data_IF_203286742892
#
_entry.id   IF_203286742892
#
_cell.length_a   1.000
_cell.length_b   1.000
_cell.length_c   1.000
_cell.angle_alpha   90.00
_cell.angle_beta   90.00
_cell.angle_gamma   90.00
#
_symmetry.space_group_name_H-M   'P 1'
#
loop_
_entity.id
_entity.type
_entity.pdbx_description
1 polymer ?
#
# COMPACT_ATOMS: atom_id res chain seq x y z
N UNK A 1 21.23 -54.75 -51.73
CA UNK A 1 22.72 -55.44 -52.17
C UNK A 1 22.93 -57.00 -51.68
N UNK A 2 22.78 -57.90 -51.93
CA UNK A 2 23.35 -58.79 -51.37
C UNK A 2 24.67 -59.23 -50.58
N UNK A 3 25.34 -59.31 -49.48
CA UNK A 3 26.70 -59.05 -48.86
C UNK A 3 27.02 -60.10 -49.44
N UNK A 4 28.60 -60.55 -50.36
CA UNK A 4 28.84 -61.83 -50.83
C UNK A 4 29.85 -62.51 -49.99
N UNK A 5 30.11 -62.10 -48.92
CA UNK A 5 30.03 -63.07 -47.82
C UNK A 5 29.16 -63.34 -46.71
N UNK A 6 27.85 -63.10 -46.87
CA UNK A 6 26.84 -63.80 -46.17
C UNK A 6 25.98 -64.37 -46.96
N UNK A 7 26.09 -64.57 -48.27
CA UNK A 7 25.22 -65.23 -49.54
C UNK A 7 24.87 -67.12 -49.22
N UNK A 8 25.73 -67.67 -49.02
CA UNK A 8 26.03 -68.99 -48.63
C UNK A 8 25.51 -69.28 -47.64
N UNK A 9 25.19 -68.79 -46.63
CA UNK A 9 24.97 -69.26 -44.56
C UNK A 9 23.54 -69.59 -44.61
N UNK A 10 22.83 -70.42 -44.40
CA UNK A 10 21.14 -70.91 -43.86
C UNK A 10 21.38 -69.98 -42.27
N UNK A 11 20.06 -70.08 -42.49
CA UNK A 11 19.76 -68.59 -41.30
C UNK A 11 19.47 -67.82 -41.15
N UNK A 12 20.50 -66.44 -42.58
CA UNK A 12 20.63 -65.45 -42.21
C UNK A 12 19.43 -64.54 -42.61
N UNK A 13 18.74 -63.67 -41.89
CA UNK A 13 17.50 -63.01 -42.39
C UNK A 13 17.94 -61.64 -43.30
N UNK A 14 17.55 -61.99 -44.55
CA UNK A 14 17.44 -60.74 -45.72
C UNK A 14 16.96 -60.03 -45.86
N UNK A 15 15.43 -60.79 -45.12
CA UNK A 15 14.19 -59.76 -45.41
C UNK A 15 13.94 -58.73 -44.34
N UNK A 16 14.90 -58.88 -43.14
CA UNK A 16 14.40 -57.91 -42.27
C UNK A 16 15.48 -56.89 -42.08
N UNK A 17 15.05 -55.20 -41.37
CA UNK A 17 15.71 -54.26 -40.79
C UNK A 17 16.92 -54.53 -40.35
N UNK A 18 17.79 -54.11 -40.52
CA UNK A 18 18.95 -53.92 -40.18
C UNK A 18 18.94 -53.86 -38.63
N UNK A 19 17.91 -52.49 -38.72
CA UNK A 19 17.99 -51.56 -37.37
C UNK A 19 16.47 -51.22 -36.83
N UNK A 20 15.85 -51.73 -36.03
CA UNK A 20 14.69 -51.15 -35.47
C UNK A 20 14.69 -50.27 -34.71
N UNK A 21 14.13 -48.96 -35.15
CA UNK A 21 14.02 -47.76 -34.56
C UNK A 21 12.32 -47.26 -34.08
N UNK A 22 12.23 -46.39 -33.38
CA UNK A 22 11.07 -46.18 -33.08
C UNK A 22 10.70 -44.12 -34.33
N UNK A 23 9.97 -44.49 -34.72
CA UNK A 23 9.41 -43.01 -35.40
C UNK A 23 9.84 -41.98 -34.90
N UNK A 24 10.76 -41.32 -33.62
CA UNK A 24 10.80 -40.47 -33.15
C UNK A 24 10.48 -39.02 -33.87
N UNK A 25 9.48 -38.35 -33.30
CA UNK A 25 9.32 -37.15 -33.64
C UNK A 25 10.69 -36.56 -33.31
N UNK A 26 11.10 -35.31 -33.65
CA UNK A 26 12.18 -34.03 -33.94
C UNK A 26 11.66 -33.83 -32.45
N UNK A 27 13.20 -33.98 -31.80
CA UNK A 27 13.25 -33.37 -30.39
C UNK A 27 12.75 -31.81 -29.91
N UNK A 28 12.19 -30.93 -30.90
CA UNK A 28 11.50 -29.74 -30.63
C UNK A 28 10.19 -30.09 -30.80
N UNK A 29 9.26 -31.32 -30.70
CA UNK A 29 8.43 -31.59 -30.68
C UNK A 29 7.86 -32.34 -29.70
N UNK A 30 8.47 -32.58 -29.17
CA UNK A 30 8.45 -33.68 -28.30
C UNK A 30 8.23 -32.78 -26.78
N UNK A 31 8.74 -31.63 -26.49
CA UNK A 31 8.47 -30.73 -25.31
C UNK A 31 7.06 -29.98 -25.26
N UNK A 32 5.75 -30.04 -26.30
CA UNK A 32 4.69 -29.66 -26.02
C UNK A 32 4.06 -30.98 -25.48
N UNK A 33 4.10 -31.70 -25.26
CA UNK A 33 3.44 -33.01 -24.30
C UNK A 33 4.02 -33.06 -23.24
N UNK A 34 3.92 -31.65 -22.25
CA UNK A 34 4.75 -31.58 -20.68
C UNK A 34 3.55 -32.46 -20.21
N UNK A 35 3.69 -33.69 -20.08
CA UNK A 35 3.02 -34.71 -19.15
C UNK A 35 2.54 -33.75 -17.92
N UNK A 36 2.97 -32.62 -16.85
CA UNK A 36 2.47 -32.13 -16.40
C UNK A 36 1.43 -31.31 -16.21
N UNK A 37 0.85 -30.83 -17.52
CA UNK A 37 -0.14 -30.39 -17.82
C UNK A 37 -1.48 -31.13 -18.11
N UNK A 38 -1.42 -32.15 -18.37
CA UNK A 38 -2.14 -33.15 -18.80
C UNK A 38 -2.85 -34.40 -17.57
N UNK A 39 -1.65 -34.52 -16.68
CA UNK A 39 -2.08 -35.76 -15.84
C UNK A 39 -2.54 -35.08 -15.08
N UNK A 40 -2.57 -33.66 -14.09
CA UNK A 40 -2.85 -33.21 -13.19
C UNK A 40 -4.69 -32.90 -13.15
N UNK A 41 -4.37 -32.13 -13.88
CA UNK A 41 -6.10 -31.65 -14.33
C UNK A 41 -6.81 -32.58 -14.50
N UNK A 42 -6.87 -33.99 -14.50
CA UNK A 42 -8.04 -35.20 -14.84
C UNK A 42 -8.19 -35.78 -13.96
N UNK A 43 -8.05 -35.60 -12.11
CA UNK A 43 -8.26 -36.21 -11.65
C UNK A 43 -10.19 -35.44 -11.29
N UNK A 44 -10.75 -36.65 -11.28
CA UNK A 44 -12.26 -36.47 -11.00
C UNK A 44 -12.64 -35.98 -9.33
N UNK A 45 -11.52 -36.66 -8.76
CA UNK A 45 -11.77 -36.11 -7.23
C UNK A 45 -11.25 -35.43 -6.46
N UNK A 46 -10.29 -33.98 -7.61
CA UNK A 46 -9.65 -32.86 -7.10
C UNK A 46 -9.98 -32.23 -8.00
N UNK A 47 -10.34 -30.60 -6.96
CA UNK A 47 -10.90 -29.39 -7.63
C UNK A 47 -9.37 -28.84 -7.73
N UNK A 48 -9.32 -28.23 -9.14
CA UNK A 48 -7.84 -27.55 -9.29
C UNK A 48 -8.26 -26.25 -8.97
N UNK A 49 -7.79 -25.39 -7.95
CA UNK A 49 -8.38 -24.23 -7.60
C UNK A 49 -7.24 -23.16 -8.57
N UNK A 50 -7.61 -22.21 -9.71
CA UNK A 50 -7.03 -21.45 -9.90
C UNK A 50 -6.30 -20.48 -9.13
N UNK A 51 -5.71 -19.81 -8.53
CA UNK A 51 -5.03 -18.86 -7.42
C UNK A 51 -4.43 -17.79 -8.38
N UNK A 52 -5.25 -16.50 -8.14
CA UNK A 52 -4.71 -15.09 -8.86
C UNK A 52 -4.58 -14.64 -8.17
N UNK A 53 -3.18 -14.04 -8.02
CA UNK A 53 -2.33 -13.28 -6.62
C UNK A 53 -3.01 -11.71 -6.87
N UNK A 54 -3.21 -11.03 -7.74
CA UNK A 54 -3.87 -9.88 -7.78
C UNK A 54 -5.46 -9.90 -7.04
N UNK A 55 -5.75 -11.17 -7.18
CA UNK A 55 -7.60 -11.39 -6.37
C UNK A 55 -7.11 -11.81 -5.11
N UNK A 56 -6.16 -12.04 -4.53
CA UNK A 56 -6.03 -12.90 -3.02
C UNK A 56 -5.46 -11.94 -2.49
N UNK A 57 -4.97 -10.75 -3.28
CA UNK A 57 -3.81 -9.39 -2.71
C UNK A 57 -5.11 -8.48 -2.29
N UNK A 58 -6.42 -8.20 -3.07
CA UNK A 58 -7.42 -7.62 -2.90
C UNK A 58 -8.08 -7.92 -1.82
N UNK A 59 -8.53 -9.03 -1.65
CA UNK A 59 -9.18 -9.70 -0.46
C UNK A 59 -8.67 -9.68 0.38
N UNK A 60 -6.85 -9.63 0.88
CA UNK A 60 -6.60 -9.35 2.28
C UNK A 60 -6.11 -7.80 2.56
N UNK A 61 -6.15 -7.15 1.40
CA UNK A 61 -5.86 -5.74 1.46
C UNK A 61 -6.44 -5.36 2.62
N UNK A 62 -5.74 -4.55 3.40
CA UNK A 62 -6.22 -3.62 4.42
C UNK A 62 -6.83 -4.37 5.74
N UNK A 63 -6.35 -5.83 5.38
CA UNK A 63 -6.53 -6.93 6.97
C UNK A 63 -5.29 -6.98 7.49
N UNK A 64 -4.88 -6.47 8.60
CA UNK A 64 -3.81 -6.55 9.67
C UNK A 64 -4.30 -7.73 10.56
N UNK A 65 -2.73 -8.21 10.93
CA UNK A 65 -3.32 -9.44 12.16
C UNK A 65 -2.32 -8.86 13.13
N UNK A 66 -2.47 -8.57 14.76
CA UNK A 66 -1.84 -8.41 15.76
C UNK A 66 -1.20 -9.82 16.30
N UNK A 67 -0.20 -9.61 16.35
CA UNK A 67 0.74 -10.97 16.89
C UNK A 67 1.63 -10.34 18.33
N UNK A 68 1.10 -9.12 19.17
CA UNK A 68 2.01 -8.99 20.15
C UNK A 68 1.74 -10.03 21.70
N UNK A 69 0.46 -10.30 21.33
CA UNK A 69 0.10 -11.28 22.54
C UNK A 69 -0.32 -12.90 22.09
N UNK A 70 0.54 -13.43 21.19
CA UNK A 70 0.69 -14.56 20.81
C UNK A 70 1.22 -15.45 21.94
N UNK A 71 0.14 -16.55 22.30
CA UNK A 71 0.96 -17.59 22.78
C UNK A 71 0.35 -19.04 22.26
N UNK A 72 1.20 -20.04 21.85
CA UNK A 72 0.79 -21.40 21.50
C UNK A 72 1.37 -22.45 22.63
N UNK A 73 2.59 -22.12 23.50
CA UNK A 73 3.10 -22.83 24.41
C UNK A 73 2.11 -23.88 25.10
N UNK A 74 1.91 -24.88 25.70
CA UNK A 74 1.14 -25.36 26.53
C UNK A 74 0.81 -24.98 28.43
N UNK A 75 1.64 -23.64 28.48
CA UNK A 75 1.50 -23.45 29.80
C UNK A 75 0.04 -23.10 30.62
N UNK A 76 -0.13 -23.81 31.47
CA UNK A 76 -1.49 -23.31 32.06
C UNK A 76 -1.50 -22.35 32.46
N UNK A 77 -2.00 -20.49 31.65
CA UNK A 77 -2.49 -19.01 32.35
C UNK A 77 -3.75 -19.04 32.36
N UNK A 78 -4.41 -18.19 33.39
CA UNK A 78 -5.17 -17.55 34.07
C UNK A 78 -6.51 -17.10 32.83
N UNK A 79 -5.43 -16.86 31.33
CA UNK A 79 -6.39 -16.65 30.04
C UNK A 79 -6.45 -17.28 29.46
N UNK A 80 -7.58 -16.95 28.26
CA UNK A 80 -7.44 -18.07 27.17
C UNK A 80 -6.09 -17.74 26.28
N UNK A 81 -4.98 -18.91 25.82
CA UNK A 81 -4.61 -18.40 25.22
C UNK A 81 -5.36 -18.30 23.59
N UNK A 82 -5.07 -17.24 23.02
CA UNK A 82 -5.73 -16.91 21.46
C UNK A 82 -4.49 -16.43 20.57
N UNK A 83 -4.32 -17.13 19.47
CA UNK A 83 -3.39 -17.19 18.68
C UNK A 83 -3.33 -15.96 17.76
N UNK A 84 -3.31 -15.52 16.79
CA UNK A 84 -3.32 -14.31 15.89
C UNK A 84 -4.55 -13.49 16.31
N UNK A 85 -4.54 -12.36 16.49
CA UNK A 85 -6.04 -11.77 17.05
C UNK A 85 -5.66 -10.78 15.31
N UNK A 86 -7.35 -10.86 15.10
CA UNK A 86 -8.21 -9.63 14.23
C UNK A 86 -8.23 -8.37 14.25
N UNK A 87 -8.53 -8.65 15.77
CA UNK A 87 -8.98 -7.09 16.14
C UNK A 87 -7.94 -6.18 15.94
N UNK A 88 -7.95 -5.73 14.72
CA UNK A 88 -7.34 -4.50 14.02
C UNK A 88 -8.12 -3.57 12.88
N UNK A 89 -9.30 -3.16 13.75
CA UNK A 89 -10.02 -2.43 13.03
C UNK A 89 -10.81 -1.21 14.20
N UNK A 90 -10.77 -0.34 12.68
CA UNK A 90 -11.38 1.06 13.49
C UNK A 90 -12.26 0.66 14.71
N UNK A 91 -13.33 0.43 14.38
CA UNK A 91 -14.63 -0.05 14.99
C UNK A 91 -14.64 -1.29 16.61
N UNK A 92 -12.89 -1.37 17.13
CA UNK A 92 -13.32 -2.14 17.97
C UNK A 92 -13.72 -0.72 19.27
N UNK A 93 -14.41 -1.86 20.67
CA UNK A 93 -15.30 -1.66 21.49
C UNK A 93 -14.31 -2.58 22.44
N UNK A 94 -14.06 -2.23 23.34
CA UNK A 94 -13.62 -3.56 24.88
C UNK A 94 -15.01 -3.50 25.56
N UNK A 95 -15.10 -5.44 25.40
CA UNK A 95 -16.08 -5.39 26.25
C UNK A 95 -16.01 -5.14 27.91
N UNK A 96 -17.02 -5.03 28.60
CA UNK A 96 -17.26 -4.26 29.85
C UNK A 96 -16.37 -5.60 30.98
N UNK A 97 -16.21 -6.91 30.46
CA UNK A 97 -15.22 -7.46 31.62
C UNK A 97 -13.97 -8.13 31.07
N UNK A 98 -13.70 -7.13 29.95
CA UNK A 98 -11.84 -7.32 29.77
C UNK A 98 -11.01 -6.26 30.72
N UNK A 99 -9.99 -7.48 31.57
CA UNK A 99 -9.10 -5.92 32.03
C UNK A 99 -8.30 -5.12 31.57
N UNK A 100 -8.15 -5.06 30.17
CA UNK A 100 -7.41 -4.00 29.21
C UNK A 100 -7.55 -2.74 29.20
N UNK A 101 -6.84 -2.28 29.23
CA UNK A 101 -6.95 -0.69 29.34
C UNK A 101 -7.26 -0.50 27.83
N UNK A 102 -8.40 0.55 27.59
CA UNK A 102 -8.51 1.29 26.22
C UNK A 102 -7.62 1.73 25.81
N UNK A 103 -7.89 2.49 24.53
CA UNK A 103 -6.81 2.91 23.63
C UNK A 103 -7.61 4.32 23.35
N UNK A 104 -7.43 5.61 23.95
CA UNK A 104 -7.83 7.05 23.45
C UNK A 104 -8.89 6.95 22.40
N UNK A 105 -8.96 6.15 21.50
CA UNK A 105 -9.68 6.50 19.70
C UNK A 105 -10.85 5.40 20.53
N UNK A 106 -10.43 3.81 20.72
CA UNK A 106 -11.48 3.10 21.43
C UNK A 106 -12.09 3.24 22.57
N UNK A 107 -11.73 4.36 23.62
CA UNK A 107 -12.71 5.03 24.35
C UNK A 107 -13.23 6.05 23.83
N UNK A 108 -12.86 6.57 23.02
CA UNK A 108 -14.08 7.83 21.92
C UNK A 108 -14.94 7.23 21.12
N UNK A 109 -14.92 6.11 20.30
CA UNK A 109 -15.88 5.33 20.07
C UNK A 109 -16.92 4.73 21.10
N UNK A 110 -16.68 4.59 22.15
CA UNK A 110 -17.42 3.80 23.31
C UNK A 110 -18.17 5.10 23.57
N UNK A 111 -17.68 6.60 23.85
CA UNK A 111 -18.13 7.30 24.61
C UNK A 111 -19.32 7.94 23.39
N UNK A 112 -18.83 7.84 22.16
CA UNK A 112 -19.83 8.14 21.15
C UNK A 112 -21.06 7.13 20.90
N UNK A 113 -20.86 5.86 21.54
CA UNK A 113 -22.12 5.06 21.08
C UNK A 113 -22.79 5.32 22.39
N UNK A 114 -22.25 5.31 23.68
CA UNK A 114 -22.92 5.49 25.17
C UNK A 114 -23.73 7.08 25.30
N UNK A 115 -23.54 7.86 24.14
CA UNK A 115 -24.06 9.12 24.07
C UNK A 115 -25.39 8.85 22.90
N UNK A 116 -25.01 8.14 21.68
CA UNK A 116 -26.66 7.70 21.02
C UNK A 116 -27.13 6.82 22.04
N UNK A 117 -26.69 6.45 22.59
CA UNK A 117 -27.44 5.02 23.57
C UNK A 117 -28.38 6.07 24.38
N UNK A 118 -28.10 7.29 25.29
CA UNK A 118 -28.15 7.86 26.11
C UNK A 118 -29.42 8.79 25.62
N UNK A 119 -29.21 9.30 24.24
CA UNK A 119 -30.12 10.00 23.23
C UNK A 119 -31.21 9.49 22.83
N UNK A 120 -31.37 7.60 22.47
CA UNK A 120 -32.26 7.03 22.30
C UNK A 120 -33.39 6.64 23.59
N UNK A 121 -32.83 6.62 24.65
CA UNK A 121 -33.09 6.42 26.09
C UNK A 121 -33.62 7.61 26.80
N UNK A 122 -33.58 9.14 26.49
CA UNK A 122 -34.32 10.08 27.17
C UNK A 122 -35.05 10.37 25.60
N UNK A 123 -35.04 10.30 24.62
CA UNK A 123 -36.30 10.14 23.52
C UNK A 123 -37.24 9.10 24.35
N UNK A 124 -37.03 8.04 23.96
CA UNK A 124 -37.89 6.74 24.83
C UNK A 124 -38.85 7.11 26.02
N UNK A 125 -37.96 8.08 26.81
CA UNK A 125 -38.39 8.63 27.98
C UNK A 125 -39.15 9.85 27.67
N UNK A 126 -38.55 10.74 26.52
CA UNK A 126 -40.06 12.07 26.23
C UNK A 126 -41.35 11.51 25.80
N UNK A 127 -41.46 10.07 24.66
CA UNK A 127 -42.17 9.59 24.33
C UNK A 127 -43.02 8.64 25.64
N UNK A 128 -42.38 8.43 26.30
CA UNK A 128 -43.08 7.62 27.72
C UNK A 128 -43.73 8.53 28.49
N UNK A 129 -42.86 9.39 28.77
CA UNK A 129 -43.35 11.05 29.66
C UNK A 129 -44.69 11.51 29.11
N UNK A 130 -45.25 11.63 28.39
CA UNK A 130 -46.38 12.02 27.97
C UNK A 130 -47.53 11.05 28.23
N UNK A 131 -47.93 9.54 29.43
CA UNK A 131 -48.52 9.23 29.98
C UNK A 131 -48.09 9.26 31.43
N UNK A 132 -46.97 9.49 31.93
CA UNK A 132 -47.01 9.64 33.42
C UNK A 132 -46.48 11.09 33.88
N UNK A 133 -47.12 11.60 34.21
CA UNK A 133 -46.76 13.05 35.04
C UNK A 133 -46.06 12.43 36.29
N UNK A 134 -45.10 13.67 36.84
CA UNK A 134 -44.80 13.61 38.57
C UNK A 134 -43.67 12.87 38.97
N UNK A 135 -42.37 12.84 38.45
CA UNK A 135 -41.10 12.67 38.92
C UNK A 135 -39.85 12.98 38.82
N UNK A 136 -39.77 13.86 37.25
CA UNK A 136 -38.73 14.09 37.37
C UNK A 136 -38.13 15.66 37.16
N UNK A 137 -37.39 16.20 38.27
CA UNK A 137 -36.73 17.00 37.93
C UNK A 137 -36.27 17.93 36.91
N UNK A 138 -35.94 17.49 35.92
CA UNK A 138 -35.49 17.91 34.42
C UNK A 138 -36.28 17.46 33.49
N UNK A 139 -36.81 18.83 32.78
CA UNK A 139 -37.37 18.32 31.53
C UNK A 139 -36.68 17.51 30.26
N UNK A 140 -37.23 16.80 29.85
CA UNK A 140 -36.22 15.60 28.81
C UNK A 140 -36.18 16.49 27.91
N UNK A 141 -36.63 17.57 27.44
CA UNK A 141 -36.53 18.74 26.09
C UNK A 141 -35.07 19.14 26.43
N UNK A 142 -34.75 19.39 27.57
CA UNK A 142 -33.34 20.07 27.88
C UNK A 142 -32.42 19.02 28.29
N UNK A 143 -32.61 17.94 28.52
CA UNK A 143 -31.78 16.66 28.36
C UNK A 143 -31.23 16.62 26.74
N UNK A 144 -32.28 16.82 25.63
CA UNK A 144 -31.87 16.01 24.44
C UNK A 144 -30.81 17.21 23.45
N UNK A 145 -31.12 18.82 24.56
CA UNK A 145 -30.31 19.48 23.71
C UNK A 145 -28.26 19.95 24.40
N UNK A 146 -28.79 19.17 25.67
CA UNK A 146 -27.06 18.56 26.62
C UNK A 146 -26.43 18.00 25.42
N UNK A 147 -27.44 16.81 25.11
CA UNK A 147 -26.76 15.55 24.56
C UNK A 147 -26.49 16.13 23.25
N UNK A 148 -26.76 16.82 22.35
CA UNK A 148 -26.50 17.71 21.28
C UNK A 148 -25.39 18.50 21.01
N UNK A 149 -25.27 19.38 22.47
CA UNK A 149 -24.10 19.94 22.90
C UNK A 149 -22.79 18.92 22.96
N UNK A 150 -23.18 18.29 23.46
CA UNK A 150 -22.38 17.12 24.03
C UNK A 150 -21.70 16.48 22.70
N UNK A 151 -22.37 15.65 21.89
CA UNK A 151 -21.98 15.38 20.47
C UNK A 151 -21.15 16.39 19.83
N UNK A 152 -21.38 17.45 19.79
CA UNK A 152 -20.91 18.60 18.70
C UNK A 152 -19.24 18.98 19.76
N UNK A 153 -19.16 18.74 20.47
CA UNK A 153 -17.92 19.03 21.53
C UNK A 153 -17.37 18.02 21.00
N UNK A 154 -17.64 16.56 21.23
CA UNK A 154 -17.11 15.33 20.90
C UNK A 154 -16.67 15.43 19.25
N UNK A 155 -17.45 15.74 18.42
CA UNK A 155 -16.27 16.15 16.66
C UNK A 155 -15.77 17.29 16.89
N UNK A 156 -15.88 18.41 17.30
CA UNK A 156 -14.91 19.31 17.65
C UNK A 156 -13.58 18.74 17.81
N UNK A 157 -13.57 18.43 19.20
CA UNK A 157 -12.41 17.64 19.85
C UNK A 157 -11.72 16.63 19.05
N UNK A 158 -12.24 16.24 18.09
CA UNK A 158 -12.36 14.77 17.53
C UNK A 158 -11.28 15.54 16.03
N UNK A 159 -11.94 16.54 15.66
CA UNK A 159 -11.50 17.59 14.29
C UNK A 159 -10.07 18.21 15.11
N UNK A 160 -10.01 18.75 15.81
CA UNK A 160 -8.96 19.42 16.57
C UNK A 160 -7.89 18.64 16.84
N UNK A 161 -8.17 17.44 17.44
CA UNK A 161 -6.88 16.51 17.43
C UNK A 161 -6.37 15.33 16.09
N UNK A 162 -7.53 15.64 14.70
CA UNK A 162 -6.58 15.07 13.61
C UNK A 162 -6.08 15.88 13.27
N UNK A 163 -6.12 16.99 13.23
CA UNK A 163 -5.51 18.28 12.51
C UNK A 163 -4.63 18.93 13.18
N UNK A 164 -4.90 19.04 14.49
CA UNK A 164 -4.06 20.04 15.73
C UNK A 164 -4.35 21.79 15.21
N UNK A 165 -4.70 22.45 16.35
CA UNK A 165 -4.44 23.75 16.25
C UNK A 165 -4.13 24.51 15.17
N UNK A 166 -2.68 24.21 15.35
CA UNK A 166 -1.39 24.93 14.16
C UNK A 166 -1.79 24.73 13.02
N UNK A 167 -2.53 23.60 12.59
CA UNK A 167 -2.40 23.19 11.06
C UNK A 167 -3.24 23.49 10.69
N UNK A 168 -4.30 24.20 11.16
CA UNK A 168 -5.92 24.54 10.74
C UNK A 168 -5.84 26.29 10.25
N UNK A 169 -4.69 26.76 10.88
CA UNK A 169 -4.00 27.77 9.97
C UNK A 169 -3.00 27.57 9.44
N UNK A 170 -2.16 26.78 9.07
CA UNK A 170 -1.17 26.77 8.41
C UNK A 170 -1.59 25.35 6.55
N UNK A 171 -2.98 24.73 7.48
CA UNK A 171 -3.45 24.06 5.70
C UNK A 171 -3.90 25.10 4.47
N UNK A 172 -4.44 26.52 5.07
CA UNK A 172 -5.05 27.71 4.21
C UNK A 172 -4.02 28.01 3.22
N UNK A 173 -2.56 27.78 3.27
CA UNK A 173 -1.70 27.81 2.74
C UNK A 173 -0.40 28.23 3.13
N UNK A 174 0.53 26.49 3.37
CA UNK A 174 1.63 26.31 4.47
C UNK A 174 2.90 26.64 4.06
N UNK A 175 2.74 26.39 2.02
CA UNK A 175 3.75 27.01 1.62
C UNK A 175 4.31 28.52 1.61
N UNK A 176 2.89 29.44 1.46
CA UNK A 176 2.91 31.04 1.63
C UNK A 176 2.96 31.43 3.02
N UNK A 177 2.81 30.43 3.65
CA UNK A 177 3.45 31.45 5.32
C UNK A 177 5.22 31.09 5.41
N UNK A 178 5.56 30.04 5.16
CA UNK A 178 6.92 29.77 4.78
C UNK A 178 7.43 30.83 4.14
N UNK A 179 7.06 30.91 3.04
CA UNK A 179 7.90 31.83 1.54
C UNK A 179 7.89 33.22 2.17
N UNK A 180 6.68 33.86 3.08
CA UNK A 180 6.53 35.19 3.32
C UNK A 180 7.17 35.15 4.91
N UNK A 181 7.59 34.45 5.21
CA UNK A 181 8.39 34.64 6.52
C UNK A 181 9.75 35.02 6.02
N UNK A 182 10.47 34.15 5.35
CA UNK A 182 11.42 34.13 5.00
C UNK A 182 12.17 35.04 3.62
N UNK A 183 10.88 35.57 3.31
CA UNK A 183 11.22 37.06 2.30
C UNK A 183 11.46 38.00 3.15
N UNK A 184 10.53 38.39 4.20
CA UNK A 184 10.42 39.22 5.40
C UNK A 184 11.64 39.47 6.28
N UNK A 185 11.71 38.12 6.62
CA UNK A 185 13.73 38.20 7.16
C UNK A 185 14.59 38.84 6.18
N UNK A 186 14.49 38.27 5.03
CA UNK A 186 15.85 38.48 4.23
C UNK A 186 15.48 39.69 3.77
N UNK A 187 14.65 40.78 3.53
CA UNK A 187 14.03 42.18 3.16
C UNK A 187 14.32 43.24 4.49
N UNK A 188 14.62 42.88 5.91
CA UNK A 188 14.73 43.15 6.87
C UNK A 188 16.02 43.20 7.12
N UNK A 189 17.50 42.09 6.68
CA UNK A 189 18.46 42.14 6.59
C UNK A 189 18.98 43.36 5.39
N UNK A 190 18.31 42.96 4.13
CA UNK A 190 18.65 44.16 3.07
C UNK A 190 18.53 45.92 3.23
N UNK A 191 17.65 45.98 4.67
CA UNK A 191 17.66 47.40 4.98
C UNK A 191 18.49 47.60 5.95
N UNK A 192 19.69 47.17 6.26
CA UNK A 192 20.73 47.67 7.08
C UNK A 192 21.55 48.06 6.52
N UNK A 193 21.77 49.68 6.84
CA UNK A 193 22.55 50.24 5.90
C UNK A 193 24.41 49.93 6.57
N UNK A 194 25.14 49.18 5.71
CA UNK A 194 26.23 49.06 5.90
C UNK A 194 27.43 50.37 6.21
N UNK A 195 27.27 50.98 7.46
CA UNK A 195 28.42 51.97 8.19
C UNK A 195 29.79 51.34 8.30
N UNK A 196 30.74 51.89 7.79
CA UNK A 196 32.27 51.37 7.94
C UNK A 196 32.61 51.90 9.43
N UNK A 197 33.28 50.77 9.59
CA UNK A 197 34.49 51.20 10.57
C UNK A 197 35.76 50.05 10.91
N UNK A 198 36.90 50.06 9.91
CA UNK A 198 37.97 49.26 9.62
C UNK A 198 38.54 49.32 11.22
N UNK A 199 39.44 48.70 12.00
CA UNK A 199 40.56 48.31 12.84
C UNK A 199 40.60 46.94 13.49
N UNK A 200 41.82 46.51 12.85
CA UNK A 200 42.31 45.50 13.49
C UNK A 200 42.20 45.31 15.34
N UNK A 201 42.54 44.61 16.07
CA UNK A 201 43.34 43.15 15.82
C UNK A 201 42.83 42.67 17.52
N UNK A 202 43.52 41.19 17.46
CA UNK A 202 43.25 40.38 18.37
C UNK A 202 42.26 40.36 19.92
N UNK A 203 41.47 38.68 19.36
CA UNK A 203 41.52 38.03 20.54
C UNK A 203 40.48 38.43 21.69
N UNK A 204 39.33 37.42 21.96
CA UNK A 204 38.72 37.49 22.94
C UNK A 204 37.51 36.72 22.87
N UNK A 205 36.65 35.57 23.41
CA UNK A 205 34.85 35.65 23.47
C UNK A 205 33.86 36.07 22.48
N UNK A 206 32.67 35.95 23.08
CA UNK A 206 31.78 36.60 22.51
C UNK A 206 30.79 36.18 20.60
N UNK A 207 29.61 34.79 21.59
CA UNK A 207 28.00 35.57 21.89
C UNK A 207 28.16 36.56 21.06
N UNK A 208 28.17 37.11 19.81
CA UNK A 208 27.39 38.16 18.84
C UNK A 208 27.56 37.21 17.43
N UNK A 209 26.48 36.84 17.34
CA UNK A 209 26.01 36.14 15.71
C UNK A 209 25.70 37.18 14.63
N UNK A 210 27.53 37.29 14.31
CA UNK A 210 27.58 38.27 13.06
C UNK A 210 26.28 38.17 11.82
N UNK A 211 25.49 38.97 11.81
CA UNK A 211 24.36 39.01 11.21
C UNK A 211 24.05 39.12 9.18
N UNK A 212 24.80 37.53 8.92
CA UNK A 212 25.54 37.27 7.92
C UNK A 212 24.51 36.55 7.35
N UNK A 213 24.02 36.44 6.03
CA UNK A 213 22.91 36.04 5.16
C UNK A 213 23.71 34.67 4.76
N UNK A 214 23.88 33.99 5.18
CA UNK A 214 24.92 32.89 4.48
C UNK A 214 24.01 31.61 3.84
N UNK A 215 23.88 31.74 2.09
CA UNK A 215 23.03 31.11 1.44
C UNK A 215 24.08 29.34 1.16
N UNK A 216 23.73 28.48 1.70
CA UNK A 216 24.17 27.19 1.24
C UNK A 216 23.47 26.22 0.56
N UNK A 217 23.80 25.99 -0.35
CA UNK A 217 22.87 25.15 -1.91
C UNK A 217 23.52 23.87 -1.45
N UNK A 218 22.50 22.72 -0.51
CA UNK A 218 22.56 21.74 -0.74
C UNK A 218 22.30 21.22 -2.15
N UNK A 219 23.04 20.11 -2.90
CA UNK A 219 22.26 19.11 -3.39
C UNK A 219 22.19 17.84 -3.39
N UNK A 220 21.23 17.39 -3.56
CA UNK A 220 20.67 16.08 -2.87
C UNK A 220 21.01 15.35 -4.43
N UNK A 221 21.99 14.44 -4.18
CA UNK A 221 22.74 13.88 -5.45
C UNK A 221 21.37 12.50 -5.62
N UNK A 222 21.11 11.87 -4.75
CA UNK A 222 20.00 11.19 -4.81
C UNK A 222 18.62 11.66 -5.47
N UNK A 223 18.35 12.52 -5.18
CA UNK A 223 17.45 13.30 -6.22
C UNK A 223 17.53 12.88 -7.38
N UNK A 224 18.52 13.49 -8.21
CA UNK A 224 19.41 13.74 -9.81
C UNK A 224 19.11 12.06 -9.94
N UNK A 225 19.57 11.02 -9.09
CA UNK A 225 19.70 9.64 -9.54
C UNK A 225 18.10 9.53 -9.52
N UNK A 226 17.44 9.63 -8.63
CA UNK A 226 16.06 8.86 -8.81
C UNK A 226 15.44 9.76 -10.20
N UNK A 227 15.54 10.95 -10.21
CA UNK A 227 14.66 11.64 -12.17
C UNK A 227 15.36 11.21 -12.83
N UNK A 228 16.63 10.15 -12.87
CA UNK A 228 17.19 9.78 -14.17
C UNK A 228 16.99 8.08 -14.35
N UNK A 229 16.63 7.70 -12.83
CA UNK A 229 15.84 6.17 -12.49
C UNK A 229 14.42 6.02 -13.05
N UNK A 230 14.03 7.73 -12.89
CA UNK A 230 12.39 7.52 -13.03
C UNK A 230 12.18 7.76 -14.62
N UNK A 231 12.63 8.22 -15.35
CA UNK A 231 12.88 8.09 -16.85
C UNK A 231 13.66 6.81 -17.52
N UNK A 232 14.43 6.55 -17.34
CA UNK A 232 14.57 4.51 -17.31
C UNK A 232 13.56 3.97 -17.42
N UNK A 233 12.55 3.95 -16.40
CA UNK A 233 11.92 3.13 -15.89
C UNK A 233 10.41 3.26 -16.69
N UNK A 234 10.14 4.69 -16.58
CA UNK A 234 9.26 4.88 -17.85
C UNK A 234 9.79 4.57 -19.43
N UNK A 235 10.70 4.40 -19.75
CA UNK A 235 11.50 4.10 -21.21
C UNK A 235 11.14 2.67 -20.82
N UNK A 236 11.53 1.70 -19.95
CA UNK A 236 11.48 -0.02 -19.80
C UNK A 236 9.82 -0.14 -19.62
N UNK A 237 8.91 0.32 -18.96
CA UNK A 237 7.86 0.57 -19.21
C UNK A 237 6.99 0.72 -20.44
N UNK A 238 7.56 1.43 -21.25
CA UNK A 238 7.13 1.71 -22.92
C UNK A 238 7.89 0.64 -23.56
N UNK A 239 8.86 0.32 -23.33
CA UNK A 239 9.53 -1.24 -24.08
C UNK A 239 8.83 -2.56 -23.62
N UNK A 240 8.30 -2.36 -21.97
CA UNK A 240 7.66 -3.77 -22.03
C UNK A 240 5.89 -3.76 -22.27
N UNK A 241 5.37 -2.82 -22.90
CA UNK A 241 4.37 -2.59 -23.69
C UNK A 241 4.65 -2.97 -25.03
N UNK A 242 5.48 -2.40 -25.62
CA UNK A 242 5.77 -2.61 -27.15
C UNK A 242 6.14 -4.32 -26.98
N UNK A 243 6.69 -4.20 -26.33
CA UNK A 243 7.14 -6.33 -26.03
C UNK A 243 6.29 -7.26 -26.22
N UNK A 244 5.15 -7.17 -25.12
CA UNK A 244 3.98 -7.31 -24.75
C UNK A 244 2.83 -7.55 -26.38
N UNK A 245 3.16 -6.22 -26.92
CA UNK A 245 1.81 -6.33 -28.37
C UNK A 245 2.93 -6.59 -29.57
N UNK A 246 4.35 -6.97 -29.71
CA UNK A 246 4.91 -7.47 -30.42
C UNK A 246 5.03 -8.96 -30.28
N UNK A 247 5.50 -9.62 -28.74
CA UNK A 247 5.55 -10.10 -28.67
C UNK A 247 6.96 -11.60 -29.12
N UNK A 248 6.87 -12.61 -29.26
CA UNK A 248 7.71 -13.93 -29.82
C UNK A 248 7.09 -14.33 -31.33
N UNK A 249 6.22 -12.96 -31.81
CA UNK A 249 5.08 -13.85 -32.59
C UNK A 249 5.55 -13.16 -34.41
N UNK A 250 6.88 -14.14 -35.16
CA UNK A 250 7.47 -13.59 -35.78
C UNK A 250 6.62 -12.93 -37.11
N UNK A 251 5.38 -12.98 -37.27
CA UNK A 251 4.59 -12.64 -37.84
C UNK A 251 3.83 -11.20 -37.70
N UNK A 252 3.67 -10.60 -36.49
CA UNK A 252 3.76 -9.59 -36.10
C UNK A 252 5.02 -8.36 -36.25
N UNK A 253 5.99 -9.02 -36.07
CA UNK A 253 7.50 -8.66 -36.12
C UNK A 253 7.51 -8.16 -37.63
N UNK A 254 7.37 -9.33 -38.80
CA UNK A 254 7.06 -9.19 -39.83
C UNK A 254 6.65 -7.71 -40.60
N UNK A 255 5.00 -8.01 -40.46
CA UNK A 255 4.24 -6.39 -40.50
C UNK A 255 4.79 -5.47 -39.76
N UNK A 256 5.20 -5.29 -38.89
CA UNK A 256 6.24 -4.44 -38.78
C UNK A 256 7.20 -3.71 -39.29
N UNK A 257 7.91 -4.74 -39.65
CA UNK A 257 9.38 -4.22 -40.80
C UNK A 257 8.19 -3.72 -41.79
N UNK A 258 7.24 -4.68 -42.50
CA UNK A 258 6.59 -4.02 -43.60
C UNK A 258 6.57 -2.36 -43.42
N UNK A 259 5.45 -2.41 -42.38
CA UNK A 259 5.30 -0.95 -42.44
C UNK A 259 6.19 0.28 -41.95
N UNK A 260 7.29 0.31 -41.06
CA UNK A 260 8.51 0.87 -41.38
C UNK A 260 9.17 0.81 -42.70
N UNK A 261 9.14 -0.15 -43.38
CA UNK A 261 9.47 0.11 -44.87
C UNK A 261 8.37 1.21 -45.62
N UNK A 262 7.42 0.80 -45.31
CA UNK A 262 6.46 1.44 -46.21
C UNK A 262 6.43 3.32 -46.01
N UNK A 263 6.41 3.43 -44.60
CA UNK A 263 6.62 4.96 -44.18
C UNK A 263 8.03 5.63 -44.22
N UNK A 264 9.16 4.46 -44.75
CA UNK A 264 10.20 5.24 -45.21
C UNK A 264 10.74 5.15 -46.75
N UNK A 265 9.54 4.86 -47.58
CA UNK A 265 8.82 5.06 -48.60
C UNK A 265 8.07 6.35 -49.37
N UNK A 266 7.37 7.00 -48.27
CA UNK A 266 6.69 7.92 -47.96
C UNK A 266 6.92 9.31 -47.62
N UNK A 267 8.22 9.41 -47.91
CA UNK A 267 9.14 10.83 -47.44
C UNK A 267 10.47 10.56 -48.67
#
# INVERSE_FOLDING_TARGET
MANPKYADLPGIAHDQPDVYETSDLPESEQGNLSISDVIVDQCDSVETLKVSPNEAFNKFKGKSLDGRNVDFTDGIGHGRKIGYDIRSGDWEMIGDHTKEKENPLQAYNRIQYEVKQLFEQVNEMKESSSKDSESSQVPPVVLVQQIEQLQKELQDLHMEKILGSEALEEMSDPLGALHKKLLTQLETFKNVPATDKKTKTATSSVTSAEETVKYELYVRPDQAKLEQASKVASLEQRLRNLENIIGQDKKKIGLFYDILSFSSFLI
#
